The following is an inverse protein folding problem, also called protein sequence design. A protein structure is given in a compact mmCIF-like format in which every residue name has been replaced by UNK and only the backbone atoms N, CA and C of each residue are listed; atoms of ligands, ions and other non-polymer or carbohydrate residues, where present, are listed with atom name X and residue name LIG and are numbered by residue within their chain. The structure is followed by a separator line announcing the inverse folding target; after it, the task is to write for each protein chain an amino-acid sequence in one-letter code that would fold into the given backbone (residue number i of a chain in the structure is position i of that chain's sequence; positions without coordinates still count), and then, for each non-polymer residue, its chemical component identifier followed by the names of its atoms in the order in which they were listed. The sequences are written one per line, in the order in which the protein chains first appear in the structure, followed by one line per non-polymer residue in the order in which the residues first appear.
data_IF_130713909886
#
_entry.id   IF_130713909886
#
_cell.length_a   1.000
_cell.length_b   1.000
_cell.length_c   1.000
_cell.angle_alpha   90.00
_cell.angle_beta   90.00
_cell.angle_gamma   90.00
#
_symmetry.space_group_name_H-M   'P 1'
#
loop_
_entity.id
_entity.type
_entity.pdbx_description
1 polymer ?
#
# COMPACT_ATOMS: atom_id res chain seq x y z
N UNK A 1 -17.34 -5.72 -13.94
CA UNK A 1 -16.84 -4.82 -13.49
C UNK A 1 -15.14 -5.17 -13.48
N UNK A 2 -14.27 -4.44 -13.80
CA UNK A 2 -12.73 -4.87 -13.46
C UNK A 2 -11.94 -4.95 -12.01
N UNK A 3 -11.19 -6.07 -11.61
CA UNK A 3 -11.04 -6.12 -10.61
C UNK A 3 -10.70 -5.14 -9.69
N UNK A 4 -9.75 -4.38 -10.24
CA UNK A 4 -8.83 -2.99 -10.20
C UNK A 4 -9.97 -1.86 -9.24
N UNK A 5 -11.34 -1.96 -9.89
CA UNK A 5 -12.61 -0.70 -9.75
C UNK A 5 -13.13 -1.55 -8.28
N UNK A 6 -13.11 -2.67 -8.48
CA UNK A 6 -13.62 -3.62 -7.17
C UNK A 6 -13.09 -3.09 -5.94
N UNK A 7 -11.87 -2.93 -5.97
CA UNK A 7 -11.05 -3.16 -4.91
C UNK A 7 -10.94 -1.66 -4.98
N UNK A 8 -10.78 -0.45 -5.40
CA UNK A 8 -11.08 0.97 -5.06
C UNK A 8 -12.23 1.14 -4.49
N UNK A 9 -13.14 0.89 -5.16
CA UNK A 9 -14.64 0.75 -4.11
C UNK A 9 -14.59 0.70 -2.90
N UNK A 10 -13.63 -0.33 -2.17
CA UNK A 10 -13.57 -0.14 -0.85
C UNK A 10 -12.94 1.26 -0.38
N UNK A 11 -12.16 1.65 -0.70
CA UNK A 11 -11.71 2.73 -0.36
C UNK A 11 -11.98 4.30 -0.58
N UNK A 12 -11.18 5.15 0.32
CA UNK A 12 -11.71 6.68 0.18
C UNK A 12 -10.42 7.21 -0.68
N UNK A 13 -10.35 8.34 -0.80
CA UNK A 13 -9.32 9.47 -2.00
C UNK A 13 -8.99 10.16 -0.79
N UNK A 14 -7.79 9.99 -0.34
CA UNK A 14 -7.07 10.72 0.60
C UNK A 14 -5.81 11.51 -0.27
N UNK A 15 -5.36 12.43 0.02
CA UNK A 15 -4.55 13.64 -0.63
C UNK A 15 -2.75 13.35 0.61
N UNK A 16 -1.73 13.07 -0.29
CA UNK A 16 -0.45 13.28 1.00
C UNK A 16 0.49 14.32 -0.13
N UNK A 17 1.07 15.16 0.78
CA UNK A 17 2.14 16.50 0.42
C UNK A 17 3.43 15.44 0.06
N UNK A 18 4.32 16.10 -0.68
CA UNK A 18 5.62 15.90 -0.72
C UNK A 18 6.12 15.80 0.58
N UNK A 19 7.28 14.86 0.97
CA UNK A 19 7.76 14.21 1.89
C UNK A 19 7.26 13.95 3.14
N UNK A 20 5.76 13.64 2.53
CA UNK A 20 4.77 13.13 4.04
C UNK A 20 4.85 11.93 3.98
N UNK A 21 4.84 11.26 5.63
CA UNK A 21 4.82 9.73 5.68
C UNK A 21 3.68 9.26 5.65
N UNK A 22 3.39 8.49 4.80
CA UNK A 22 1.95 7.41 4.48
C UNK A 22 1.79 6.60 5.50
N UNK A 23 2.82 5.29 6.11
CA UNK A 23 2.63 5.12 6.74
C UNK A 23 4.47 4.45 6.75
N UNK A 24 3.90 4.36 8.07
CA UNK A 24 5.65 4.09 9.00
C UNK A 24 5.65 2.32 9.07
N UNK A 25 6.86 1.88 9.23
CA UNK A 25 7.80 0.75 9.01
C UNK A 25 7.60 0.86 10.84
N UNK A 26 6.99 -0.83 11.22
CA UNK A 26 7.05 -1.10 12.82
C UNK A 26 5.32 -0.33 13.51
N UNK A 27 4.42 0.18 12.51
CA UNK A 27 3.04 0.60 12.77
C UNK A 27 2.31 -0.65 12.50
N UNK A 28 1.24 -0.33 13.31
CA UNK A 28 0.37 -1.53 12.58
C UNK A 28 -0.63 -1.32 11.36
N UNK A 29 -0.54 -2.54 10.50
CA UNK A 29 -0.82 -2.23 9.07
C UNK A 29 -2.33 -2.74 8.59
N UNK A 30 -2.87 -1.61 9.05
CA UNK A 30 -4.37 -1.70 8.96
C UNK A 30 -4.78 -1.37 7.62
N UNK A 31 -3.82 -0.58 6.57
CA UNK A 31 -4.34 0.19 5.42
C UNK A 31 -3.66 -0.36 4.17
N UNK A 32 -4.38 -0.65 3.44
CA UNK A 32 -3.47 -0.22 1.52
C UNK A 32 -3.53 0.42 0.60
N UNK A 33 -2.49 0.97 0.42
CA UNK A 33 -2.87 2.01 -0.71
C UNK A 33 -2.84 2.06 -2.02
N UNK A 34 -3.36 3.08 -2.65
CA UNK A 34 -3.55 3.16 -4.74
C UNK A 34 -2.69 4.22 -4.65
N UNK A 35 -1.55 4.46 -5.55
CA UNK A 35 -1.11 5.67 -5.75
C UNK A 35 -2.16 6.10 -7.28
N UNK A 36 -2.91 6.75 -6.95
CA UNK A 36 -3.94 7.63 -8.26
C UNK A 36 -3.12 8.33 -8.79
N UNK A 37 -2.43 9.30 -8.29
CA UNK A 37 -1.61 10.43 -8.73
C UNK A 37 -0.01 10.34 -8.10
N UNK A 38 0.84 10.83 -8.72
CA UNK A 38 2.01 10.92 -7.95
C UNK A 38 3.20 9.53 -7.74
N UNK A 39 3.82 10.00 -6.90
CA UNK A 39 4.49 8.70 -6.71
C UNK A 39 5.24 8.21 -4.71
N UNK A 40 4.93 7.42 -4.80
CA UNK A 40 5.50 7.60 -3.19
C UNK A 40 7.04 6.43 -3.45
N UNK A 41 7.72 6.53 -2.16
CA UNK A 41 9.14 5.91 -2.02
C UNK A 41 9.03 4.73 -0.89
N UNK A 42 9.20 3.45 -1.05
CA UNK A 42 9.13 2.59 0.08
C UNK A 42 10.61 2.64 0.95
N UNK A 43 10.80 2.70 2.19
CA UNK A 43 12.27 2.27 2.81
C UNK A 43 12.17 1.46 3.77
N UNK A 44 13.45 0.61 3.54
CA UNK A 44 13.28 0.07 4.94
C UNK A 44 14.45 0.47 5.47
N UNK A 45 15.15 0.35 7.05
CA UNK A 45 16.00 1.29 7.56
C UNK A 45 16.50 0.28 8.71
N UNK A 46 17.55 -0.51 8.03
CA UNK A 46 17.67 -2.11 8.76
C UNK A 46 18.63 -1.59 10.41
N UNK A 47 18.61 -2.44 11.44
CA UNK A 47 19.12 -2.03 12.83
C UNK A 47 20.33 -1.71 12.83
N UNK A 48 21.18 -2.27 11.95
CA UNK A 48 22.60 -2.06 11.85
C UNK A 48 23.41 -1.77 10.56
N UNK A 49 22.62 -1.39 9.88
CA UNK A 49 23.12 -0.76 8.50
C UNK A 49 22.39 0.30 8.32
N UNK A 50 23.85 1.47 7.84
CA UNK A 50 23.19 2.75 7.93
C UNK A 50 22.36 3.16 6.05
N UNK A 51 22.55 2.27 5.48
CA UNK A 51 21.92 1.90 3.98
C UNK A 51 20.50 1.61 3.93
N UNK A 52 19.84 2.33 3.62
CA UNK A 52 18.21 2.16 3.45
C UNK A 52 18.07 1.90 1.78
N UNK A 53 17.37 0.57 2.15
CA UNK A 53 16.76 0.34 0.49
C UNK A 53 15.25 1.09 0.47
N UNK A 54 15.47 1.47 -0.98
CA UNK A 54 14.72 2.28 -1.18
C UNK A 54 13.79 1.82 -2.40
N UNK A 55 12.73 1.54 -2.84
CA UNK A 55 11.70 1.06 -4.04
C UNK A 55 11.07 2.16 -4.11
N UNK A 56 10.99 2.66 -5.32
CA UNK A 56 9.88 3.60 -6.00
C UNK A 56 8.59 2.81 -6.28
N UNK A 57 7.22 3.56 -5.96
CA UNK A 57 6.14 3.38 -6.06
C UNK A 57 5.43 4.04 -6.74
N UNK A 58 5.41 4.27 -8.10
CA UNK A 58 4.82 4.75 -8.83
C UNK A 58 2.87 4.73 -9.38
N UNK A 59 2.49 5.79 -10.10
CA UNK A 59 1.21 5.86 -9.79
C UNK A 59 0.79 4.42 -10.85
N UNK A 60 -0.31 4.42 -10.32
CA UNK A 60 -1.17 3.01 -10.82
C UNK A 60 -0.95 1.32 -9.62
N UNK A 61 -0.07 1.59 -8.90
CA UNK A 61 0.46 0.51 -7.97
C UNK A 61 -0.32 0.49 -7.04
N UNK A 62 -0.51 -0.74 -6.04
CA UNK A 62 -1.29 -0.41 -4.47
C UNK A 62 0.26 -0.93 -3.73
N UNK A 63 0.11 -0.46 -2.98
CA UNK A 63 1.22 -0.65 -1.77
C UNK A 63 1.05 -0.71 0.11
N UNK A 64 1.26 -1.25 1.06
CA UNK A 64 2.36 -2.60 0.58
C UNK A 64 1.27 -3.62 0.53
N UNK A 65 1.60 -4.20 -0.87
CA UNK A 65 1.29 -6.30 -1.07
C UNK A 65 1.36 -7.17 -0.30
N UNK A 66 2.78 -7.65 -0.96
CA UNK A 66 3.33 -9.05 -0.27
C UNK A 66 3.30 -9.13 1.00
N UNK A 67 3.70 -8.14 2.01
CA UNK A 67 3.69 -8.20 3.31
C UNK A 67 2.26 -8.55 4.22
N UNK A 68 1.05 -7.89 3.39
CA UNK A 68 -0.02 -7.98 4.00
C UNK A 68 -1.01 -9.52 3.42
N UNK A 69 -0.38 -9.80 2.29
CA UNK A 69 -0.83 -10.70 1.82
C UNK A 69 -0.64 -12.22 2.74
N UNK A 70 0.91 -11.73 3.18
CA UNK A 70 1.46 -13.21 4.17
C UNK A 70 1.15 -12.80 5.44
N UNK A 71 -0.03 -11.64 5.75
CA UNK A 71 -0.64 -11.93 7.26
C UNK A 71 0.13 -11.01 7.73
N UNK A 72 1.43 -10.06 7.34
CA UNK A 72 1.84 -9.18 8.24
C UNK A 72 0.94 -8.26 9.51
N UNK A 73 1.34 -7.75 10.32
CA UNK A 73 0.75 -7.18 11.67
C UNK A 73 1.11 -6.24 11.46
N UNK A 74 2.77 -6.02 10.82
CA UNK A 74 3.06 -4.31 10.80
C UNK A 74 3.58 -3.90 9.62
N UNK A 75 3.76 -2.84 9.28
CA UNK A 75 4.18 -2.52 8.27
C UNK A 75 5.45 -2.33 8.33
N UNK A 76 6.14 -3.32 6.90
CA UNK A 76 7.66 -3.35 7.44
C UNK A 76 8.61 -2.48 6.68
N UNK A 77 8.22 -1.79 6.07
CA UNK A 77 8.65 -0.26 5.25
C UNK A 77 7.63 1.20 5.58
N UNK A 78 8.75 1.84 5.60
CA UNK A 78 8.70 3.48 5.44
C UNK A 78 7.60 3.46 4.25
N UNK A 79 6.63 4.47 3.85
CA UNK A 79 5.69 4.97 2.71
C UNK A 79 5.71 6.67 2.69
N UNK A 80 6.79 6.60 2.05
CA UNK A 80 6.71 8.29 1.89
C UNK A 80 6.56 8.92 0.67
N UNK A 81 5.64 10.20 0.13
CA UNK A 81 4.81 10.79 -0.79
C UNK A 81 6.71 11.17 -1.47
N UNK A 82 6.93 11.20 -2.76
CA UNK A 82 8.60 11.84 -3.10
C UNK A 82 7.70 13.31 -3.58
N UNK A 83 6.52 13.32 -3.83
CA UNK A 83 5.62 14.60 -4.80
C UNK A 83 4.19 14.65 -4.24
N UNK A 84 3.65 15.83 -4.56
CA UNK A 84 2.28 15.77 -4.20
C UNK A 84 1.81 14.55 -4.47
N UNK A 85 0.82 13.75 -3.91
CA UNK A 85 0.20 12.30 -4.15
C UNK A 85 -1.32 12.29 -4.08
N UNK A 86 -2.20 11.50 -4.94
CA UNK A 86 -3.42 11.41 -4.45
C UNK A 86 -3.63 10.07 -4.76
N UNK A 87 -4.09 9.36 -3.47
CA UNK A 87 -3.95 7.86 -3.15
C UNK A 87 -5.45 7.48 -2.55
N UNK A 88 -5.36 6.21 -2.82
CA UNK A 88 -7.17 5.55 -2.07
C UNK A 88 -6.17 5.19 -0.85
N UNK A 89 -7.04 5.00 0.29
CA UNK A 89 -6.84 4.11 1.15
C UNK A 89 -7.68 3.28 1.50
N UNK A 90 -7.34 1.80 1.66
CA UNK A 90 -8.02 0.60 1.57
C UNK A 90 -8.27 0.11 3.19
N UNK A 91 -8.90 -0.15 3.80
CA UNK A 91 -8.97 -1.09 5.10
C UNK A 91 -8.73 -2.59 4.79
N UNK A 92 -7.60 -2.99 5.25
CA UNK A 92 -6.98 -4.34 4.96
C UNK A 92 -7.99 -5.38 5.69
N UNK A 93 -8.90 -5.11 6.77
CA UNK A 93 -10.11 -6.01 6.84
C UNK A 93 -11.24 -5.47 6.01
N UNK A 94 -11.67 -5.03 5.44
CA UNK A 94 -12.40 -4.87 4.19
C UNK A 94 -11.44 -5.80 2.63
N UNK A 95 -10.52 -5.35 2.74
CA UNK A 95 -9.47 -6.34 1.51
C UNK A 95 -9.88 -7.80 1.40
N UNK A 96 -9.38 -8.44 3.04
CA UNK A 96 -9.46 -9.68 3.51
C UNK A 96 -11.05 -10.34 3.30
N UNK A 97 -11.87 -9.66 3.63
CA UNK A 97 -13.67 -9.77 3.29
C UNK A 97 -13.43 -10.21 2.08
N UNK A 98 -13.12 -9.04 0.73
CA UNK A 98 -13.59 -9.43 -0.41
C UNK A 98 -12.39 -10.51 -1.08
N UNK A 99 -11.25 -11.18 -0.54
CA UNK A 99 -10.59 -12.03 -0.99
C UNK A 99 -11.30 -13.49 -0.77
N UNK A 100 -11.67 -13.46 0.29
CA UNK A 100 -12.74 -14.51 0.69
C UNK A 100 -13.75 -15.10 -0.34
N UNK A 101 -14.50 -13.67 -0.44
CA UNK A 101 -15.52 -13.68 -1.58
C UNK A 101 -15.79 -14.35 -2.89
N UNK A 102 -14.40 -13.57 -3.66
CA UNK A 102 -14.03 -13.42 -4.84
C UNK A 102 -12.96 -13.56 -4.87
N UNK A 103 -12.46 -14.62 -5.40
CA UNK A 103 -11.51 -15.74 -6.38
C UNK A 103 -10.46 -15.02 -7.11
N UNK A 104 -11.42 -14.34 -8.17
CA UNK A 104 -10.77 -13.24 -8.82
C UNK A 104 -9.83 -11.94 -8.48
N UNK A 105 -10.41 -11.80 -7.51
CA UNK A 105 -9.75 -10.06 -6.28
C UNK A 105 -8.18 -11.11 -6.05
N UNK A 106 -8.32 -12.58 -5.25
CA UNK A 106 -7.25 -12.94 -5.10
C UNK A 106 -6.10 -13.22 -5.94
N UNK A 107 -6.37 -14.16 -7.03
CA UNK A 107 -5.66 -13.96 -8.05
C UNK A 107 -4.81 -12.65 -8.76
N UNK A 108 -5.68 -11.77 -8.64
CA UNK A 108 -5.24 -10.33 -9.02
C UNK A 108 -3.91 -9.73 -8.60
N UNK A 109 -3.86 -10.22 -7.32
CA UNK A 109 -2.63 -9.82 -6.30
C UNK A 109 -1.35 -11.07 -5.97
N UNK A 110 -2.01 -12.62 -6.68
CA UNK A 110 -0.86 -13.47 -6.71
C UNK A 110 -0.33 -13.61 -7.65
N UNK A 111 -0.75 -13.31 -9.13
CA UNK A 111 -0.17 -12.97 -10.45
C UNK A 111 0.96 -11.86 -10.33
#
# INVERSE_FOLDING_TARGET
MPIKSKILKLGRPIKALSGDKVFAQGKPARSLFYVSSGSLVTRIVPLYDRAALVVDVPSGHFVPVAALLAGATSYIVDGIAQMDCELVVIAVAKLRSLLLEDVSVSNFFLD
#
